data_IF_833986722109
#
_entry.id   IF_833986722109
#
_cell.length_a   1.000
_cell.length_b   1.000
_cell.length_c   1.000
_cell.angle_alpha   90.00
_cell.angle_beta   90.00
_cell.angle_gamma   90.00
#
_symmetry.space_group_name_H-M   'P 1'
#
loop_
_entity.id
_entity.type
_entity.pdbx_description
1 polymer ?
#
# COMPACT_ATOMS: atom_id res chain seq x y z
N UNK A 1 -31.92 36.72 -59.16
CA UNK A 1 -33.49 36.48 -58.22
C UNK A 1 -32.14 35.74 -56.92
N UNK A 2 -32.08 36.74 -55.64
CA UNK A 2 -31.58 36.13 -54.69
C UNK A 2 -30.46 35.66 -54.03
N UNK A 3 -29.01 36.55 -53.79
CA UNK A 3 -28.73 36.90 -52.26
C UNK A 3 -27.85 35.34 -51.81
N UNK A 4 -26.72 35.29 -51.44
CA UNK A 4 -26.10 35.35 -50.42
C UNK A 4 -24.99 34.72 -50.35
N UNK A 5 -24.04 35.78 -49.31
CA UNK A 5 -22.61 35.48 -49.68
C UNK A 5 -22.25 34.71 -48.01
N UNK A 6 -21.40 33.88 -47.58
CA UNK A 6 -20.52 33.88 -46.54
C UNK A 6 -19.50 33.16 -46.69
N UNK A 7 -18.20 33.32 -46.37
CA UNK A 7 -16.48 32.74 -45.76
C UNK A 7 -16.87 32.45 -44.99
N UNK A 8 -16.26 30.97 -44.48
CA UNK A 8 -15.62 30.69 -43.06
C UNK A 8 -14.21 29.81 -43.68
N UNK A 9 -13.26 30.13 -42.76
CA UNK A 9 -12.13 29.56 -42.42
C UNK A 9 -12.15 29.38 -41.03
N UNK A 10 -10.97 28.61 -40.30
CA UNK A 10 -10.50 28.35 -38.80
C UNK A 10 -11.29 28.05 -38.28
N UNK A 11 -10.63 26.83 -37.33
CA UNK A 11 -10.02 27.17 -35.74
C UNK A 11 -9.68 25.57 -35.49
N UNK A 12 -8.65 25.66 -34.93
CA UNK A 12 -7.83 24.60 -33.32
C UNK A 12 -8.02 25.42 -32.37
N UNK A 13 -8.61 24.82 -32.03
CA UNK A 13 -9.06 25.57 -30.39
C UNK A 13 -7.81 24.82 -29.05
N UNK A 14 -7.61 26.59 -28.79
CA UNK A 14 -6.69 26.72 -27.84
C UNK A 14 -7.44 26.92 -26.57
N UNK A 15 -6.82 25.97 -25.66
CA UNK A 15 -6.93 25.55 -24.25
C UNK A 15 -7.03 26.86 -23.43
N UNK A 16 -8.06 27.60 -22.41
CA UNK A 16 -7.49 28.32 -21.34
C UNK A 16 -7.19 27.75 -20.20
N UNK A 17 -5.81 28.27 -19.93
CA UNK A 17 -5.69 28.06 -18.06
C UNK A 17 -6.39 29.57 -17.76
N UNK A 18 -7.51 28.54 -16.32
CA UNK A 18 -7.60 29.85 -15.67
C UNK A 18 -7.07 30.28 -14.50
N UNK A 19 -6.22 31.26 -14.61
CA UNK A 19 -5.22 31.77 -13.85
C UNK A 19 -5.97 32.65 -12.18
N UNK A 20 -6.32 32.48 -11.13
CA UNK A 20 -6.44 33.50 -10.40
C UNK A 20 -5.14 33.62 -9.00
N UNK A 21 -5.00 35.01 -9.06
CA UNK A 21 -3.56 35.59 -8.33
C UNK A 21 -3.69 34.64 -7.13
N UNK A 22 -2.20 34.55 -6.89
CA UNK A 22 -1.85 34.73 -5.87
C UNK A 22 -0.45 35.73 -5.94
N UNK A 23 -0.68 36.94 -5.25
CA UNK A 23 0.26 37.91 -5.45
C UNK A 23 0.58 37.93 -3.50
N UNK A 24 1.72 37.50 -2.85
CA UNK A 24 1.80 37.71 -1.44
C UNK A 24 3.09 37.21 -1.11
N UNK A 25 4.04 38.14 -0.60
CA UNK A 25 5.39 37.93 -0.01
C UNK A 25 6.90 38.32 -1.43
N UNK A 26 7.33 39.33 -1.33
CA UNK A 26 8.86 40.16 -1.19
C UNK A 26 8.50 40.77 -0.87
N UNK A 27 9.01 41.82 0.51
CA UNK A 27 8.86 43.18 0.48
C UNK A 27 10.69 43.30 0.11
N UNK A 28 11.10 44.58 -0.50
CA UNK A 28 12.40 45.01 -0.84
C UNK A 28 13.16 45.28 0.30
N UNK A 29 14.63 44.77 0.04
CA UNK A 29 15.85 45.13 0.67
C UNK A 29 16.67 45.50 0.28
N UNK A 30 17.13 46.46 -0.83
CA UNK A 30 18.48 46.56 -1.04
C UNK A 30 18.26 48.29 -1.76
N UNK A 31 19.50 49.02 -1.23
CA UNK A 31 19.72 50.63 -0.98
C UNK A 31 19.48 51.50 -2.33
N UNK A 32 19.12 52.71 -2.08
CA UNK A 32 19.00 53.77 -3.16
C UNK A 32 20.62 54.38 -3.31
N UNK A 33 20.58 54.45 -4.57
CA UNK A 33 22.01 55.63 -5.10
C UNK A 33 20.76 56.75 -6.02
N UNK A 34 21.09 57.57 -5.97
CA UNK A 34 20.57 59.38 -6.35
C UNK A 34 21.57 59.39 -7.55
N UNK A 35 21.50 59.11 -8.45
CA UNK A 35 22.06 60.26 -10.04
C UNK A 35 21.23 60.94 -10.90
N UNK A 36 21.14 61.82 -10.86
CA UNK A 36 20.23 63.29 -11.80
C UNK A 36 20.42 62.78 -13.71
N UNK A 37 19.34 63.34 -14.12
CA UNK A 37 19.26 63.41 -15.35
C UNK A 37 20.32 63.66 -17.11
N UNK A 38 18.94 62.84 -17.87
CA UNK A 38 18.81 63.44 -19.25
C UNK A 38 18.03 62.73 -19.60
N UNK A 39 17.03 63.05 -20.57
CA UNK A 39 16.32 62.59 -21.63
C UNK A 39 16.99 62.31 -23.32
N UNK A 40 17.43 60.80 -23.28
CA UNK A 40 17.52 60.59 -24.28
C UNK A 40 16.34 59.88 -24.85
N UNK A 41 15.55 60.30 -26.06
CA UNK A 41 14.87 59.95 -26.87
C UNK A 41 15.10 58.12 -26.82
N UNK A 42 13.99 57.18 -26.19
CA UNK A 42 14.29 55.99 -26.68
C UNK A 42 13.32 55.58 -27.17
N UNK A 43 13.42 55.12 -29.05
CA UNK A 43 12.96 54.91 -29.68
C UNK A 43 11.74 53.67 -28.88
N UNK A 44 10.13 53.46 -28.84
CA UNK A 44 9.73 52.50 -28.40
C UNK A 44 9.79 51.20 -29.46
N UNK A 45 11.08 49.99 -28.73
CA UNK A 45 10.44 48.97 -29.68
C UNK A 45 9.34 48.37 -28.86
N UNK A 46 8.35 48.28 -29.51
CA UNK A 46 7.25 47.36 -29.54
C UNK A 46 7.73 46.40 -28.32
N UNK A 47 7.42 46.21 -27.23
CA UNK A 47 7.44 44.49 -26.02
C UNK A 47 7.09 43.74 -27.02
N UNK A 48 7.76 42.71 -27.77
CA UNK A 48 7.65 41.65 -28.18
C UNK A 48 6.22 41.36 -27.22
N UNK A 49 5.04 40.46 -27.92
CA UNK A 49 4.31 39.81 -26.99
C UNK A 49 5.08 38.89 -25.76
N UNK A 50 5.01 38.91 -24.74
CA UNK A 50 5.88 38.44 -23.48
C UNK A 50 4.27 37.30 -23.23
N UNK A 51 4.59 36.33 -23.83
CA UNK A 51 3.90 35.36 -23.18
C UNK A 51 4.19 35.04 -21.71
N UNK A 52 3.25 35.33 -21.02
CA UNK A 52 3.54 34.83 -19.73
C UNK A 52 3.96 33.44 -19.46
N UNK A 53 5.53 33.41 -19.19
CA UNK A 53 6.28 32.10 -18.99
C UNK A 53 5.81 31.51 -17.65
N UNK A 54 4.38 30.86 -17.62
CA UNK A 54 3.61 29.71 -17.21
C UNK A 54 4.79 29.12 -16.11
N UNK A 55 5.28 28.82 -15.19
CA UNK A 55 5.65 27.33 -14.84
C UNK A 55 5.53 26.36 -15.47
N UNK A 56 4.53 25.77 -16.10
CA UNK A 56 4.20 24.89 -17.02
C UNK A 56 4.93 25.04 -18.38
N UNK A 57 5.58 25.87 -18.92
CA UNK A 57 6.36 26.18 -20.02
C UNK A 57 8.01 25.39 -19.91
N UNK A 58 8.19 25.55 -18.42
CA UNK A 58 9.65 24.99 -18.39
C UNK A 58 9.99 23.82 -18.70
N UNK A 59 11.10 23.29 -19.06
CA UNK A 59 11.45 22.33 -19.27
C UNK A 59 10.82 21.09 -18.23
N UNK A 60 10.89 19.64 -18.64
CA UNK A 60 10.24 18.75 -17.29
C UNK A 60 11.11 18.70 -16.78
N UNK A 61 12.27 18.47 -16.60
CA UNK A 61 13.59 18.23 -15.79
C UNK A 61 14.06 19.18 -14.93
N UNK A 62 13.35 20.39 -15.21
CA UNK A 62 13.27 21.81 -13.83
C UNK A 62 12.21 21.76 -13.34
N UNK A 63 10.97 21.10 -13.87
CA UNK A 63 9.37 21.31 -13.11
C UNK A 63 9.94 19.92 -12.36
N UNK A 64 10.54 19.03 -12.77
CA UNK A 64 10.61 17.20 -12.09
C UNK A 64 11.27 17.64 -10.54
N UNK A 65 12.68 18.60 -10.82
CA UNK A 65 13.45 19.18 -9.61
C UNK A 65 12.88 19.96 -8.57
N UNK A 66 11.83 20.54 -9.21
CA UNK A 66 10.71 21.77 -8.39
C UNK A 66 10.00 20.68 -7.51
N UNK A 67 9.35 19.96 -8.28
CA UNK A 67 8.08 19.03 -7.74
C UNK A 67 8.71 18.57 -6.61
N UNK A 68 9.82 17.51 -6.93
CA UNK A 68 10.48 16.83 -6.21
C UNK A 68 11.33 17.19 -4.89
N UNK A 69 10.74 18.29 -4.47
CA UNK A 69 11.22 19.37 -3.32
C UNK A 69 10.39 20.02 -2.37
N UNK A 70 8.70 19.00 -2.89
CA UNK A 70 7.81 20.00 -2.28
C UNK A 70 7.35 18.56 -0.89
N UNK A 71 6.73 19.61 -0.25
CA UNK A 71 6.07 18.62 0.66
C UNK A 71 5.06 17.35 0.70
N UNK A 72 5.26 15.89 1.18
CA UNK A 72 4.32 14.93 0.10
C UNK A 72 2.67 15.59 0.51
N UNK A 73 1.88 16.28 1.64
CA UNK A 73 1.50 16.98 2.23
C UNK A 73 0.55 17.69 0.99
N UNK A 74 1.19 18.72 0.12
CA UNK A 74 0.97 19.61 -1.03
C UNK A 74 0.64 18.59 -2.62
N UNK A 75 1.56 17.52 -2.67
CA UNK A 75 0.93 16.44 -3.67
C UNK A 75 -0.55 16.43 -4.83
N UNK A 76 -1.67 15.88 -3.36
CA UNK A 76 -2.55 16.16 -3.90
C UNK A 76 -3.02 17.39 -5.03
N UNK A 77 -3.08 18.27 -4.02
CA UNK A 77 -3.08 19.46 -4.72
C UNK A 77 -2.43 20.20 -5.81
N UNK A 78 -1.30 19.75 -6.21
CA UNK A 78 -0.32 20.41 -7.02
C UNK A 78 -0.70 19.11 -8.42
N UNK A 79 -1.17 17.69 -7.78
CA UNK A 79 -1.56 16.87 -9.00
C UNK A 79 -2.66 17.87 -10.31
N UNK A 80 -3.44 19.18 -9.68
CA UNK A 80 -4.97 19.26 -10.16
C UNK A 80 -4.54 20.49 -10.54
N UNK A 81 -3.44 20.79 -10.52
CA UNK A 81 -2.62 22.49 -11.53
C UNK A 81 -2.62 22.63 -12.77
N UNK A 82 -2.47 21.09 -13.51
CA UNK A 82 -1.47 20.84 -14.74
C UNK A 82 -1.96 19.56 -14.81
N UNK A 83 -2.43 19.01 -16.22
CA UNK A 83 -2.35 17.35 -16.98
C UNK A 83 -0.84 17.28 -16.65
N UNK A 84 0.28 18.04 -16.99
CA UNK A 84 1.83 17.65 -17.22
C UNK A 84 2.50 17.30 -15.88
N UNK A 85 1.72 18.15 -14.61
CA UNK A 85 2.49 18.48 -13.01
C UNK A 85 1.60 16.96 -12.81
N UNK A 86 0.79 16.25 -12.95
CA UNK A 86 -0.27 15.27 -13.21
C UNK A 86 0.44 13.89 -12.97
N UNK A 87 1.09 13.89 -14.62
CA UNK A 87 2.32 13.29 -14.91
C UNK A 87 3.71 12.67 -14.78
N UNK A 88 4.11 13.92 -14.29
CA UNK A 88 5.60 14.04 -14.01
C UNK A 88 5.28 13.40 -12.49
N UNK A 89 4.33 13.43 -12.00
CA UNK A 89 4.23 13.09 -10.20
C UNK A 89 4.41 11.62 -10.07
N UNK A 90 3.71 11.23 -11.26
CA UNK A 90 3.32 9.87 -11.56
C UNK A 90 4.86 9.15 -12.18
N UNK A 91 5.30 9.65 -12.88
CA UNK A 91 7.31 9.31 -13.45
C UNK A 91 7.85 8.83 -12.44
N UNK A 92 8.84 7.49 -12.79
CA UNK A 92 9.50 6.87 -12.19
C UNK A 92 10.46 7.99 -11.71
N UNK A 93 11.13 9.02 -12.64
CA UNK A 93 12.01 9.69 -12.03
C UNK A 93 11.72 10.88 -10.80
N UNK A 94 10.60 11.08 -10.36
CA UNK A 94 10.07 11.62 -9.38
C UNK A 94 10.35 11.31 -8.42
N UNK A 95 10.13 9.93 -8.48
CA UNK A 95 9.91 8.73 -6.74
C UNK A 95 11.75 8.63 -7.17
N UNK A 96 11.90 8.48 -8.04
CA UNK A 96 13.98 8.18 -7.90
C UNK A 96 14.78 9.51 -7.24
N UNK A 97 14.21 11.07 -7.48
CA UNK A 97 14.85 12.03 -7.34
C UNK A 97 14.29 12.36 -5.37
N UNK A 98 12.84 12.17 -5.58
CA UNK A 98 12.58 12.16 -3.53
C UNK A 98 13.24 11.00 -3.17
N UNK A 99 13.73 9.47 -3.53
CA UNK A 99 14.33 9.21 -2.83
C UNK A 99 15.73 9.56 -2.49
N UNK A 100 16.96 10.16 -3.75
CA UNK A 100 17.80 10.12 -3.39
C UNK A 100 17.82 12.02 -2.47
N UNK A 101 16.64 12.43 -2.28
CA UNK A 101 16.71 14.04 -1.32
C UNK A 101 16.10 12.95 0.26
N UNK A 102 15.78 11.88 0.25
CA UNK A 102 15.29 11.53 1.50
C UNK A 102 14.32 12.24 2.06
N UNK A 103 13.35 12.22 0.77
CA UNK A 103 11.68 12.98 1.03
C UNK A 103 10.97 11.76 1.22
N UNK A 104 11.22 10.74 1.28
CA UNK A 104 10.66 9.14 1.06
C UNK A 104 10.10 9.03 2.47
N UNK A 105 8.96 8.46 2.97
CA UNK A 105 9.22 8.05 4.35
C UNK A 105 7.79 6.42 4.12
N UNK A 106 8.51 5.51 4.66
CA UNK A 106 7.35 4.51 5.50
C UNK A 106 6.34 4.91 6.01
N UNK A 107 5.04 4.64 5.81
CA UNK A 107 4.39 5.15 6.31
C UNK A 107 3.22 3.68 6.78
N UNK A 108 2.39 3.54 7.76
CA UNK A 108 1.56 2.73 8.25
C UNK A 108 -0.52 3.71 7.57
N UNK A 109 -0.76 2.83 6.57
CA UNK A 109 -2.29 3.37 5.97
C UNK A 109 -3.17 2.56 6.49
N UNK A 110 -4.05 3.12 6.91
CA UNK A 110 -5.37 2.40 7.01
C UNK A 110 -6.42 2.79 6.28
N UNK A 111 -7.08 1.78 5.20
CA UNK A 111 -8.41 1.71 4.32
C UNK A 111 -9.38 1.07 4.90
N UNK A 112 -10.38 2.16 4.65
CA UNK A 112 -11.55 1.34 4.83
C UNK A 112 -12.91 1.93 3.93
N UNK A 113 -13.51 0.88 3.65
CA UNK A 113 -14.84 1.48 2.50
C UNK A 113 -16.02 1.77 3.26
N UNK A 114 -16.60 2.93 2.72
CA UNK A 114 -17.63 3.53 2.84
C UNK A 114 -18.34 3.91 2.02
N UNK A 115 -19.44 4.37 2.04
CA UNK A 115 -21.07 4.46 0.95
C UNK A 115 -20.69 5.29 0.34
N UNK A 116 -19.58 5.93 0.44
CA UNK A 116 -18.94 7.28 -0.25
C UNK A 116 -17.75 7.32 -1.02
N UNK A 117 -16.97 6.21 -0.62
CA UNK A 117 -16.17 5.61 -1.21
C UNK A 117 -14.77 5.26 -0.04
N UNK A 118 -13.41 5.66 -0.69
CA UNK A 118 -12.38 5.00 0.77
C UNK A 118 -12.22 6.14 1.35
N UNK A 119 -11.91 5.71 2.67
CA UNK A 119 -10.88 6.47 3.46
C UNK A 119 -9.96 6.46 3.56
N UNK A 120 -8.55 7.07 3.64
CA UNK A 120 -7.33 6.77 3.95
C UNK A 120 -6.86 7.65 5.34
N UNK A 121 -6.29 6.79 5.86
CA UNK A 121 -5.33 7.35 7.15
C UNK A 121 -3.65 6.87 7.14
N UNK A 122 -3.45 7.48 7.38
CA UNK A 122 -1.57 8.04 7.24
C UNK A 122 -1.47 8.00 8.65
N UNK A 123 -0.47 6.73 9.46
CA UNK A 123 0.28 7.10 10.55
C UNK A 123 1.09 7.61 10.15
N UNK A 124 1.55 8.49 10.65
CA UNK A 124 3.31 9.26 10.54
C UNK A 124 3.55 10.28 12.02
N UNK A 125 4.73 9.31 12.56
CA UNK A 125 5.03 10.42 14.09
C UNK A 125 3.83 10.01 15.01
N UNK A 126 3.30 9.27 15.17
CA UNK A 126 2.84 9.03 16.24
C UNK A 126 1.02 9.72 16.07
N UNK A 127 0.49 10.08 14.90
CA UNK A 127 -0.20 10.56 14.62
C UNK A 127 -0.86 9.94 13.35
N UNK A 128 -1.91 10.00 13.45
CA UNK A 128 -3.12 9.96 12.38
C UNK A 128 -3.82 11.11 11.52
N UNK A 129 -2.94 11.25 10.22
CA UNK A 129 -3.84 12.42 9.04
C UNK A 129 -4.44 11.10 8.51
N UNK A 130 -5.99 11.64 8.25
CA UNK A 130 -7.12 11.06 7.53
C UNK A 130 -7.46 12.26 6.69
N UNK A 131 -7.70 11.59 4.94
CA UNK A 131 -8.03 12.03 3.89
C UNK A 131 -8.51 10.93 3.03
N UNK A 132 -9.84 11.85 3.06
CA UNK A 132 -11.11 11.40 2.39
C UNK A 132 -10.81 11.57 0.48
N UNK A 133 -11.14 9.95 0.32
CA UNK A 133 -11.19 9.82 -1.35
C UNK A 133 -12.30 9.69 -1.86
N UNK A 134 -13.07 10.91 -2.78
CA UNK A 134 -14.15 10.57 -3.58
C UNK A 134 -13.92 9.49 -4.55
N UNK A 135 -14.99 8.70 -4.82
CA UNK A 135 -14.98 8.19 -5.82
C UNK A 135 -15.63 8.31 -7.25
N UNK A 136 -15.12 9.42 -7.44
CA UNK A 136 -15.82 10.20 -8.31
C UNK A 136 -15.52 9.94 -9.98
N UNK A 137 -14.49 9.47 -10.25
CA UNK A 137 -14.19 8.92 -11.66
C UNK A 137 -14.44 7.41 -12.10
N UNK A 138 -14.77 6.24 -11.35
CA UNK A 138 -15.35 4.92 -11.41
C UNK A 138 -16.52 4.83 -11.88
N UNK A 139 -17.31 5.59 -12.64
CA UNK A 139 -18.53 5.47 -13.47
C UNK A 139 -19.04 3.93 -14.02
N UNK A 140 -18.16 3.07 -13.55
CA UNK A 140 -18.42 1.83 -14.31
C UNK A 140 -18.71 0.81 -12.86
N UNK A 141 -18.58 1.29 -11.62
CA UNK A 141 -19.15 0.13 -10.46
C UNK A 141 -19.93 0.74 -9.39
N UNK A 142 -20.75 -0.02 -9.31
CA UNK A 142 -22.43 0.11 -8.42
C UNK A 142 -21.45 0.33 -7.01
N UNK A 143 -21.74 1.50 -5.87
CA UNK A 143 -21.62 1.15 -4.29
C UNK A 143 -21.68 0.12 -3.82
N UNK A 144 -22.76 -1.01 -3.57
CA UNK A 144 -22.49 -1.90 -3.11
C UNK A 144 -22.00 -3.12 -3.88
N UNK A 145 -21.62 -2.79 -5.02
CA UNK A 145 -20.57 -3.67 -5.49
C UNK A 145 -19.38 -3.86 -4.58
N UNK A 146 -18.73 -2.20 -4.72
CA UNK A 146 -17.75 -2.42 -3.90
C UNK A 146 -17.81 -2.95 -2.10
N UNK A 147 -18.77 -2.70 -1.68
CA UNK A 147 -18.34 -3.87 0.00
C UNK A 147 -18.39 -5.37 -0.17
N UNK A 148 -19.34 -5.65 -1.37
CA UNK A 148 -18.91 -7.63 -1.75
C UNK A 148 -17.64 -7.57 -2.35
N UNK A 149 -16.96 -6.73 -3.25
CA UNK A 149 -15.72 -6.82 -3.65
C UNK A 149 -14.63 -7.15 -3.20
N UNK A 150 -14.99 -6.13 -2.02
CA UNK A 150 -14.02 -5.93 -0.61
C UNK A 150 -14.23 -7.06 0.11
N UNK A 151 -15.06 -7.59 0.12
CA UNK A 151 -15.37 -8.22 1.70
C UNK A 151 -14.00 -9.47 1.42
N UNK A 152 -12.84 -9.11 2.41
CA UNK A 152 -11.52 -9.82 2.38
C UNK A 152 -10.70 -9.55 1.45
N UNK A 153 -10.78 -8.47 1.52
CA UNK A 153 -9.44 -7.94 0.51
C UNK A 153 -8.39 -7.95 1.04
N UNK A 154 -7.38 -8.03 0.13
CA UNK A 154 -5.76 -7.87 0.76
C UNK A 154 -5.56 -6.64 0.19
N UNK A 155 -4.56 -6.05 0.66
CA UNK A 155 -3.80 -4.44 0.16
C UNK A 155 -2.78 -4.82 0.59
N UNK A 156 -2.21 -4.44 -0.63
CA UNK A 156 -0.73 -4.06 -1.16
C UNK A 156 0.53 -3.19 -1.62
N UNK A 157 1.26 -2.73 -1.02
CA UNK A 157 1.78 -1.47 -1.97
C UNK A 157 2.80 -1.87 -2.87
N UNK A 158 3.03 -1.06 -3.82
CA UNK A 158 4.15 -0.54 -4.42
C UNK A 158 4.58 0.84 -4.44
N UNK A 159 5.91 1.04 -4.09
CA UNK A 159 5.96 2.17 -3.54
C UNK A 159 4.58 3.67 -2.98
N UNK A 160 4.50 4.13 -3.86
CA UNK A 160 2.88 4.79 -3.53
C UNK A 160 2.06 4.70 -4.22
N UNK A 161 1.65 3.23 -4.47
CA UNK A 161 0.63 2.59 -5.27
C UNK A 161 0.19 1.77 -4.09
N UNK A 162 -1.03 2.08 -3.79
CA UNK A 162 -1.71 0.60 -2.75
C UNK A 162 -3.06 0.17 -3.91
N UNK A 163 -2.72 -1.30 -3.88
CA UNK A 163 -3.63 -2.32 -4.51
C UNK A 163 -4.49 -2.89 -3.49
N UNK A 164 -5.66 -2.60 -3.31
CA UNK A 164 -6.91 -3.54 -3.10
C UNK A 164 -7.22 -4.71 -3.77
N UNK A 165 -6.89 -5.66 -3.08
CA UNK A 165 -7.44 -7.14 -4.16
C UNK A 165 -8.36 -7.49 -3.34
N UNK A 166 -9.70 -7.92 -4.41
CA UNK A 166 -10.37 -8.32 -3.57
C UNK A 166 -11.16 -9.71 -4.49
N UNK A 167 -11.94 -9.75 -4.18
CA UNK A 167 -12.56 -11.47 -4.51
C UNK A 167 -12.27 -11.88 -6.18
N UNK A 168 -13.11 -10.66 -6.95
CA UNK A 168 -13.21 -10.34 -8.39
C UNK A 168 -12.81 -8.88 -8.89
N UNK A 169 -12.38 -8.23 -8.22
CA UNK A 169 -12.20 -7.23 -8.65
C UNK A 169 -10.82 -6.49 -7.72
N UNK A 170 -10.02 -5.81 -8.46
CA UNK A 170 -8.72 -5.03 -8.03
C UNK A 170 -8.56 -3.96 -8.29
N UNK A 171 -8.57 -2.74 -7.38
CA UNK A 171 -8.41 -1.26 -7.51
C UNK A 171 -6.91 -0.84 -7.48
N UNK A 172 -6.53 -0.21 -7.39
CA UNK A 172 -5.18 0.55 -7.52
C UNK A 172 -5.70 2.17 -6.90
N UNK A 173 -5.17 2.52 -6.29
CA UNK A 173 -4.76 3.85 -5.50
C UNK A 173 -3.70 4.67 -5.34
N UNK A 174 -3.75 5.99 -6.07
CA UNK A 174 -2.56 6.77 -5.48
C UNK A 174 -2.68 7.53 -4.17
N UNK A 175 -1.55 7.34 -2.94
CA UNK A 175 -1.60 7.88 -2.27
C UNK A 175 -1.39 9.71 -2.33
N UNK A 176 -0.60 10.02 -3.29
CA UNK A 176 -0.38 11.11 -3.76
C UNK A 176 -1.15 11.82 -4.78
N UNK A 177 -1.82 11.34 -5.73
CA UNK A 177 -2.53 12.45 -6.53
C UNK A 177 -3.97 11.65 -5.96
N UNK A 178 -4.75 10.83 -5.35
CA UNK A 178 -6.16 10.69 -4.47
C UNK A 178 -6.87 9.99 -5.15
N UNK A 179 -5.99 9.34 -6.52
CA UNK A 179 -6.85 8.70 -7.98
C UNK A 179 -6.96 7.54 -7.24
N UNK A 180 -7.46 6.92 -8.16
CA UNK A 180 -8.46 5.54 -7.78
C UNK A 180 -8.66 4.81 -9.23
N UNK A 181 -8.20 3.85 -9.40
CA UNK A 181 -8.16 2.87 -11.14
C UNK A 181 -8.84 2.00 -10.73
N UNK A 182 -9.24 1.01 -11.86
CA UNK A 182 -9.66 -0.45 -11.47
C UNK A 182 -8.64 -1.33 -12.54
N UNK A 183 -8.03 -2.34 -11.96
CA UNK A 183 -7.22 -3.13 -12.42
C UNK A 183 -7.65 -4.48 -13.00
N UNK A 184 -7.15 -5.60 -13.90
CA UNK A 184 -7.62 -6.34 -14.04
C UNK A 184 -7.73 -7.57 -13.02
N UNK A 185 -9.10 -8.05 -12.62
CA UNK A 185 -8.75 -8.96 -11.09
C UNK A 185 -8.13 -10.48 -11.24
N UNK A 186 -7.90 -10.81 -10.29
CA UNK A 186 -6.99 -12.41 -10.60
C UNK A 186 -7.69 -13.70 -11.25
N UNK A 187 -6.86 -14.64 -12.15
CA UNK A 187 -7.70 -15.37 -12.46
C UNK A 187 -8.39 -16.15 -12.03
N UNK A 188 -8.16 -16.63 -10.61
CA UNK A 188 -9.14 -17.43 -9.78
C UNK A 188 -9.30 -16.88 -8.90
N UNK A 189 -10.88 -16.70 -8.87
CA UNK A 189 -11.64 -15.86 -7.76
C UNK A 189 -10.63 -16.40 -6.28
N UNK A 190 -10.76 -15.65 -5.29
CA UNK A 190 -10.07 -16.32 -4.00
C UNK A 190 -10.39 -15.11 -2.81
N UNK A 191 -10.73 -15.89 -1.36
CA UNK A 191 -10.71 -15.00 -0.13
C UNK A 191 -10.14 -15.59 0.67
N UNK A 192 -9.19 -14.71 1.61
CA UNK A 192 -8.47 -14.70 2.89
C UNK A 192 -7.36 -15.64 2.21
N UNK A 193 -6.66 -15.06 0.82
CA UNK A 193 -5.25 -15.35 0.69
C UNK A 193 -4.12 -14.92 0.68
N UNK A 194 -3.40 -15.18 0.74
CA UNK A 194 -1.90 -14.19 0.85
C UNK A 194 -1.61 -13.88 -0.51
N UNK A 195 -0.96 -12.31 -0.08
CA UNK A 195 -0.90 -11.76 -0.54
C UNK A 195 0.44 -10.70 -0.51
N UNK A 196 1.48 -10.12 -1.43
CA UNK A 196 2.95 -9.51 -1.14
C UNK A 196 3.03 -8.78 -2.36
N UNK A 197 3.95 -7.79 -2.75
CA UNK A 197 4.82 -7.21 -3.41
C UNK A 197 6.15 -7.74 -3.20
N UNK A 198 6.62 -8.09 -4.95
CA UNK A 198 8.01 -8.59 -4.50
C UNK A 198 8.44 -7.80 -6.14
N UNK A 199 9.64 -7.49 -6.32
CA UNK A 199 10.38 -6.66 -7.20
C UNK A 199 8.93 -6.25 -8.26
N UNK A 200 8.51 -5.14 -7.61
CA UNK A 200 7.52 -4.51 -8.12
C UNK A 200 6.22 -5.25 -9.07
N UNK A 201 5.68 -6.35 -8.34
CA UNK A 201 4.79 -7.23 -9.04
C UNK A 201 3.99 -7.54 -7.49
N UNK A 202 3.11 -8.33 -7.83
CA UNK A 202 1.83 -8.61 -6.73
C UNK A 202 2.00 -10.19 -7.21
N UNK A 203 2.12 -10.63 -6.00
CA UNK A 203 2.04 -12.31 -5.76
C UNK A 203 0.31 -12.44 -4.60
N UNK A 204 -0.08 -13.42 -5.49
CA UNK A 204 -1.30 -13.96 -4.66
C UNK A 204 -1.17 -15.53 -4.35
N UNK A 205 -1.47 -16.26 -3.04
CA UNK A 205 -1.95 -17.60 -2.90
C UNK A 205 -2.32 -17.86 -1.93
N UNK A 206 -3.11 -18.95 -2.38
CA UNK A 206 -4.26 -19.87 -1.44
C UNK A 206 -5.30 -19.50 -1.63
N UNK A 207 -6.41 -19.34 -0.87
CA UNK A 207 -7.85 -18.86 -0.52
C UNK A 207 -9.11 -19.04 -1.41
N UNK A 208 -8.57 -20.31 -2.58
CA UNK A 208 -9.24 -21.04 -3.67
C UNK A 208 -9.81 -21.81 -3.03
N UNK A 209 -11.23 -22.66 -3.97
CA UNK A 209 -11.87 -23.53 -3.48
C UNK A 209 -11.65 -24.59 -4.52
N UNK A 210 -10.77 -24.70 -5.13
CA UNK A 210 -10.31 -25.75 -6.22
C UNK A 210 -8.70 -25.47 -6.85
N UNK A 211 -7.89 -24.29 -6.68
CA UNK A 211 -6.82 -24.00 -7.22
C UNK A 211 -5.70 -23.84 -5.99
N UNK A 212 -4.62 -24.39 -5.90
CA UNK A 212 -3.36 -24.18 -5.43
C UNK A 212 -2.71 -23.09 -6.14
N UNK A 213 -2.95 -22.69 -7.46
CA UNK A 213 -2.56 -21.85 -8.28
C UNK A 213 -1.81 -20.34 -7.65
N UNK A 214 -0.63 -20.20 -7.44
CA UNK A 214 0.18 -18.78 -7.12
C UNK A 214 0.22 -18.06 -8.42
N UNK A 215 -0.18 -16.67 -8.48
CA UNK A 215 -0.67 -15.80 -9.90
C UNK A 215 0.26 -14.82 -9.40
N UNK A 216 0.99 -14.09 -10.16
CA UNK A 216 1.43 -12.67 -10.23
C UNK A 216 0.52 -11.72 -11.12
N UNK A 217 1.02 -10.29 -10.43
CA UNK A 217 0.26 -9.35 -11.61
C UNK A 217 1.37 -8.51 -11.67
N UNK A 218 1.55 -8.33 -12.96
CA UNK A 218 2.67 -7.07 -13.33
C UNK A 218 1.40 -5.83 -13.83
N UNK A 219 2.18 -5.05 -12.65
CA UNK A 219 1.07 -3.37 -12.42
C UNK A 219 1.59 -2.74 -13.89
N UNK A 220 2.48 -3.41 -14.72
CA UNK A 220 2.85 -2.82 -16.50
C UNK A 220 1.69 -2.98 -17.02
N UNK A 221 1.95 -3.91 -17.53
CA UNK A 221 0.63 -4.81 -18.73
C UNK A 221 -0.31 -4.98 -18.40
N UNK A 222 -0.92 -4.57 -16.80
CA UNK A 222 -2.33 -4.96 -16.21
C UNK A 222 -2.66 -6.52 -16.20
N UNK A 223 -2.21 -7.30 -15.81
CA UNK A 223 -2.15 -8.92 -16.63
C UNK A 223 -1.96 -9.61 -15.04
N UNK A 224 -2.31 -11.10 -15.06
CA UNK A 224 -2.19 -11.75 -14.55
C UNK A 224 -1.84 -12.76 -15.17
N UNK A 225 -1.24 -14.03 -14.23
CA UNK A 225 -0.42 -14.96 -14.81
C UNK A 225 -0.27 -16.09 -14.17
N UNK A 226 -0.32 -17.28 -14.13
CA UNK A 226 -0.20 -18.46 -13.00
C UNK A 226 1.23 -19.09 -12.85
N UNK A 227 1.81 -18.49 -12.33
CA UNK A 227 3.72 -18.61 -12.30
C UNK A 227 3.87 -20.03 -11.64
N UNK A 228 3.25 -20.47 -10.62
CA UNK A 228 3.62 -21.73 -9.97
C UNK A 228 2.09 -22.30 -9.05
N UNK A 229 2.25 -23.74 -8.82
CA UNK A 229 1.50 -24.60 -7.77
C UNK A 229 1.63 -24.20 -6.73
N UNK A 230 1.24 -23.68 -4.96
CA UNK A 230 1.42 -23.97 -3.90
C UNK A 230 1.36 -25.75 -3.63
N UNK A 231 2.90 -26.03 -2.57
CA UNK A 231 2.62 -27.30 -1.96
C UNK A 231 1.45 -27.48 -1.24
N UNK A 232 1.13 -26.41 -0.81
CA UNK A 232 -0.44 -26.52 0.42
C UNK A 232 -1.44 -25.64 -0.15
N UNK A 233 -2.72 -26.33 0.39
CA UNK A 233 -3.71 -25.62 -0.37
C UNK A 233 -4.24 -25.09 1.02
N UNK A 234 -4.41 -23.69 1.60
CA UNK A 234 -4.39 -23.00 2.51
C UNK A 234 -5.54 -22.07 2.42
N UNK A 235 -6.35 -21.84 3.36
CA UNK A 235 -7.30 -20.50 3.52
C UNK A 235 -6.99 -19.96 4.69
N UNK A 236 -6.62 -18.40 5.10
CA UNK A 236 -6.96 -17.70 5.93
C UNK A 236 -5.36 -17.58 6.04
N UNK A 237 -4.57 -17.62 5.18
CA UNK A 237 -2.83 -17.44 5.06
C UNK A 237 -2.44 -16.08 4.88
N UNK A 238 -1.42 -15.51 5.39
CA UNK A 238 -1.22 -14.48 5.20
C UNK A 238 0.54 -14.53 4.34
N UNK A 239 0.78 -13.37 3.25
CA UNK A 239 1.85 -13.11 2.71
C UNK A 239 2.64 -12.06 3.09
N UNK A 240 4.31 -12.55 3.07
CA UNK A 240 4.84 -11.40 3.39
C UNK A 240 6.45 -11.82 2.56
N UNK A 241 7.33 -10.85 2.27
CA UNK A 241 8.10 -10.41 1.23
C UNK A 241 9.45 -10.02 1.90
N UNK A 242 10.44 -10.49 1.32
CA UNK A 242 11.86 -10.58 1.88
C UNK A 242 12.68 -10.75 1.15
N UNK A 243 13.72 -9.69 0.18
CA UNK A 243 14.96 -10.59 -0.61
C UNK A 243 14.54 -11.42 -2.06
N UNK A 244 13.42 -10.61 -2.37
CA UNK A 244 13.03 -11.80 -3.64
C UNK A 244 12.44 -12.88 -3.25
N UNK A 245 11.66 -13.31 -2.14
CA UNK A 245 11.15 -14.19 -1.74
C UNK A 245 9.68 -14.25 -1.26
N UNK A 246 8.83 -14.86 -1.53
CA UNK A 246 7.53 -14.84 -1.12
C UNK A 246 6.76 -15.58 -0.22
N UNK A 247 6.99 -15.69 1.05
CA UNK A 247 6.37 -16.43 2.35
C UNK A 247 4.77 -15.81 2.62
N UNK A 248 4.43 -18.30 2.40
CA UNK A 248 3.27 -18.33 2.44
C UNK A 248 2.91 -18.53 4.01
N UNK A 249 2.50 -17.74 5.19
CA UNK A 249 1.99 -18.63 6.13
C UNK A 249 0.72 -18.41 7.04
N UNK A 250 0.97 -19.62 7.76
CA UNK A 250 -0.11 -20.61 8.84
C UNK A 250 -1.41 -20.49 7.98
N UNK A 251 -2.84 -20.05 7.78
CA UNK A 251 -3.65 -20.41 7.43
C UNK A 251 -4.07 -22.21 7.92
N UNK A 252 -5.43 -22.59 7.28
CA UNK A 252 -6.05 -23.92 7.87
C UNK A 252 -5.88 -24.73 6.07
N UNK A 253 -5.82 -26.02 6.80
CA UNK A 253 -5.84 -26.87 5.45
C UNK A 253 -7.33 -26.87 4.94
N UNK A 254 -7.54 -26.73 3.49
CA UNK A 254 -8.98 -26.61 2.87
C UNK A 254 -8.93 -28.17 2.24
N UNK A 255 -9.83 -29.11 3.00
CA UNK A 255 -9.93 -30.51 2.17
C UNK A 255 -10.66 -30.55 0.69
N UNK A 256 -10.40 -31.69 -0.41
CA UNK A 256 -10.86 -31.75 -1.41
C UNK A 256 -12.29 -32.57 -0.51
N UNK A 257 -13.48 -32.39 -1.40
CA UNK A 257 -14.82 -32.76 -0.43
C UNK A 257 -14.86 -34.65 -0.62
N UNK A 258 -14.03 -35.45 -0.24
CA UNK A 258 -13.91 -36.65 -0.63
C UNK A 258 -13.70 -37.23 0.87
N UNK A 259 -15.14 -37.83 1.94
CA UNK A 259 -15.15 -38.67 3.14
C UNK A 259 -14.74 -37.94 4.35
N UNK A 260 -15.95 -37.08 4.67
CA UNK A 260 -16.67 -36.97 6.02
C UNK A 260 -15.65 -37.57 7.33
N UNK A 261 -15.55 -38.89 6.87
CA UNK A 261 -15.14 -39.90 8.15
C UNK A 261 -13.69 -39.81 8.73
N UNK A 262 -12.68 -39.67 8.02
CA UNK A 262 -11.67 -39.40 8.32
C UNK A 262 -11.04 -38.17 8.90
N UNK A 263 -11.63 -37.02 9.30
CA UNK A 263 -11.79 -36.19 9.69
C UNK A 263 -11.31 -35.65 10.87
N UNK A 264 -11.42 -36.79 11.97
CA UNK A 264 -11.76 -36.42 13.54
C UNK A 264 -10.12 -36.93 14.18
N UNK A 265 -9.34 -37.84 13.37
CA UNK A 265 -8.30 -38.07 14.29
C UNK A 265 -7.18 -37.66 13.06
N UNK A 266 -6.93 -37.26 12.08
CA UNK A 266 -6.29 -37.03 11.65
C UNK A 266 -5.76 -35.74 11.25
N UNK A 267 -7.49 -34.70 11.31
CA UNK A 267 -7.49 -33.28 11.41
C UNK A 267 -6.70 -32.60 12.08
N UNK A 268 -6.65 -32.66 13.61
CA UNK A 268 -5.87 -32.00 14.63
C UNK A 268 -4.61 -31.26 14.60
N UNK A 269 -3.92 -32.66 14.12
CA UNK A 269 -2.54 -32.21 13.90
C UNK A 269 -2.07 -31.72 12.28
N UNK A 270 -2.72 -32.58 11.28
CA UNK A 270 -2.84 -31.84 9.91
C UNK A 270 -2.88 -30.31 10.36
N UNK A 271 -4.00 -30.01 11.04
CA UNK A 271 -4.79 -28.27 10.85
C UNK A 271 -3.56 -27.39 11.95
N UNK A 272 -2.83 -28.45 12.77
CA UNK A 272 -2.04 -27.64 13.84
C UNK A 272 -0.68 -27.31 12.53
N UNK A 273 -0.43 -28.59 11.77
CA UNK A 273 0.78 -28.53 10.71
C UNK A 273 0.71 -27.69 9.76
N UNK A 274 -0.65 -26.92 9.07
CA UNK A 274 -0.67 -25.75 8.86
C UNK A 274 -0.46 -24.07 9.01
N UNK A 275 -1.19 -24.55 10.25
CA UNK A 275 -1.74 -23.10 10.94
C UNK A 275 -0.38 -22.56 11.62
N UNK A 276 0.97 -23.34 11.61
CA UNK A 276 2.31 -22.94 12.41
C UNK A 276 3.03 -22.53 10.77
N UNK A 277 3.18 -23.69 9.93
CA UNK A 277 4.09 -23.65 8.55
C UNK A 277 4.12 -22.36 7.88
N UNK A 278 5.56 -22.33 6.92
CA UNK A 278 5.78 -21.39 6.25
C UNK A 278 6.09 -21.59 4.50
N UNK A 279 5.49 -21.68 4.09
CA UNK A 279 6.20 -22.04 2.54
C UNK A 279 6.88 -21.09 2.06
N UNK A 280 7.84 -21.12 0.88
CA UNK A 280 8.86 -20.21 0.60
C UNK A 280 9.12 -20.08 -0.48
N UNK A 281 8.58 -19.31 -1.65
CA UNK A 281 9.01 -19.41 -2.58
C UNK A 281 9.87 -18.30 -3.60
N UNK A 282 10.59 -18.75 -3.74
CA UNK A 282 11.92 -17.56 -4.40
C UNK A 282 11.34 -17.83 -5.91
N UNK A 283 11.34 -16.08 -6.30
CA UNK A 283 10.96 -15.83 -7.61
C UNK A 283 11.73 -15.66 -8.55
N UNK A 284 13.03 -15.39 -8.62
CA UNK A 284 14.09 -15.14 -9.35
C UNK A 284 14.26 -16.45 -10.18
N UNK A 285 14.53 -17.54 -8.88
CA UNK A 285 14.75 -19.49 -8.75
C UNK A 285 13.33 -19.89 -9.54
N UNK A 286 12.36 -19.10 -9.52
CA UNK A 286 10.84 -19.78 -9.61
C UNK A 286 10.30 -21.27 -9.08
N UNK A 287 11.43 -21.62 -7.83
CA UNK A 287 11.65 -22.47 -7.18
C UNK A 287 10.89 -22.22 -5.62
N UNK A 288 10.34 -23.32 -5.35
CA UNK A 288 10.12 -23.36 -3.54
C UNK A 288 11.56 -23.78 -2.87
N UNK A 289 11.56 -23.26 -1.71
CA UNK A 289 12.43 -23.34 -0.82
C UNK A 289 11.73 -24.00 0.38
N UNK A 290 12.68 -25.04 1.11
CA UNK A 290 12.53 -25.84 2.04
C UNK A 290 11.33 -25.21 2.71
N UNK A 291 10.27 -25.64 3.16
CA UNK A 291 9.07 -24.98 4.28
C UNK A 291 9.69 -25.17 5.74
N UNK A 292 9.50 -24.11 6.41
CA UNK A 292 9.58 -23.88 7.50
C UNK A 292 8.12 -23.87 8.85
N UNK A 293 8.67 -23.63 9.69
CA UNK A 293 7.60 -24.09 11.24
C UNK A 293 7.71 -22.92 11.82
N UNK A 294 7.00 -21.99 12.20
CA UNK A 294 6.45 -21.54 13.05
C UNK A 294 6.54 -21.30 14.53
N UNK A 295 7.63 -21.84 15.71
CA UNK A 295 7.65 -22.48 16.75
C UNK A 295 6.72 -22.10 17.53
N UNK A 296 6.34 -23.24 18.35
CA UNK A 296 5.07 -22.98 19.46
C UNK A 296 3.96 -23.83 19.32
N UNK A 297 3.80 -24.16 18.17
CA UNK A 297 2.37 -24.77 17.45
C UNK A 297 1.13 -23.76 17.43
N UNK A 298 1.15 -22.48 17.72
CA UNK A 298 -0.38 -21.71 17.33
C UNK A 298 -0.42 -21.27 15.99
N UNK A 299 -1.67 -21.12 15.55
CA UNK A 299 -2.29 -20.24 14.63
C UNK A 299 -1.67 -19.06 14.51
N UNK A 300 -1.38 -18.80 13.45
CA UNK A 300 -0.34 -17.60 13.34
C UNK A 300 -1.77 -16.90 12.65
N UNK A 301 -1.71 -15.68 13.18
CA UNK A 301 -3.33 -14.69 13.68
C UNK A 301 -2.77 -13.31 12.92
N UNK A 302 -1.40 -12.94 12.57
CA UNK A 302 -0.78 -11.71 11.95
C UNK A 302 0.45 -12.15 11.75
N UNK A 303 0.92 -11.23 10.89
CA UNK A 303 2.30 -11.95 10.38
C UNK A 303 2.37 -10.11 9.09
N UNK A 304 3.92 -10.28 8.88
CA UNK A 304 4.25 -9.05 7.96
C UNK A 304 6.07 -9.12 7.76
N UNK A 305 6.46 -8.39 6.99
CA UNK A 305 7.65 -8.09 6.47
C UNK A 305 8.12 -6.87 7.09
N UNK A 306 9.58 -6.37 8.27
CA UNK A 306 10.56 -5.12 8.10
C UNK A 306 11.83 -5.61 8.30
N UNK A 307 12.37 -4.50 7.87
CA UNK A 307 13.93 -4.94 8.82
C UNK A 307 14.73 -5.87 8.19
N UNK A 308 14.30 -6.58 6.64
CA UNK A 308 14.95 -7.92 6.68
C UNK A 308 14.07 -8.81 7.04
N UNK A 309 13.31 -9.08 7.88
CA UNK A 309 12.77 -10.22 8.91
C UNK A 309 11.24 -10.67 8.43
N UNK A 310 10.80 -11.35 8.19
CA UNK A 310 9.70 -11.75 8.65
C UNK A 310 8.80 -12.18 10.20
N UNK A 311 7.53 -10.97 10.57
CA UNK A 311 7.25 -11.12 12.24
C UNK A 311 6.05 -12.09 11.90
N UNK A 312 6.18 -12.82 12.61
CA UNK A 312 4.40 -13.91 13.16
C UNK A 312 4.23 -13.16 14.58
N UNK A 313 2.78 -12.51 14.39
CA UNK A 313 2.18 -13.40 16.09
C UNK A 313 1.36 -14.38 15.56
N UNK A 314 1.46 -15.50 17.10
CA UNK A 314 0.94 -16.58 17.01
C UNK A 314 -0.34 -16.68 18.16
N UNK A 315 -1.65 -17.00 17.97
CA UNK A 315 -2.40 -17.17 19.38
C UNK A 315 -1.97 -18.96 19.42
N UNK A 316 -2.20 -19.25 21.02
CA UNK A 316 -1.72 -20.14 21.68
C UNK A 316 -3.37 -20.42 22.26
N UNK A 317 -4.04 -21.46 23.15
CA UNK A 317 -4.86 -21.38 23.86
C UNK A 317 -4.86 -20.41 25.20
N UNK A 318 -4.03 -20.29 25.77
CA UNK A 318 -3.54 -19.68 26.76
C UNK A 318 -2.75 -18.15 26.15
N UNK A 319 -2.01 -18.06 25.35
CA UNK A 319 -1.22 -16.64 25.41
C UNK A 319 -1.16 -16.38 23.98
N UNK A 320 -0.40 -14.80 23.85
CA UNK A 320 0.10 -14.89 22.01
C UNK A 320 1.90 -14.92 22.88
N UNK A 321 2.20 -15.41 20.77
CA UNK A 321 3.90 -15.34 20.72
C UNK A 321 3.88 -14.59 19.58
N UNK A 322 5.23 -14.09 19.66
CA UNK A 322 5.68 -13.16 18.86
C UNK A 322 6.75 -13.58 18.78
N UNK A 323 7.02 -13.63 16.94
CA UNK A 323 8.22 -14.33 16.53
C UNK A 323 8.67 -13.84 14.87
N UNK A 324 10.28 -13.95 15.26
CA UNK A 324 10.61 -13.08 14.29
C UNK A 324 11.69 -14.35 13.69
N UNK A 325 11.60 -14.16 11.82
CA UNK A 325 12.74 -14.95 10.97
C UNK A 325 13.43 -14.23 10.47
N UNK A 326 14.56 -14.56 10.10
CA UNK A 326 15.45 -13.48 9.70
C UNK A 326 15.85 -14.18 7.93
N UNK A 327 15.04 -13.26 7.31
CA UNK A 327 14.66 -13.79 6.06
C UNK A 327 15.92 -13.18 5.10
N UNK A 328 17.17 -12.53 5.62
CA UNK A 328 18.26 -11.85 4.66
C UNK A 328 18.71 -12.96 3.91
N UNK A 329 18.76 -13.10 2.61
CA UNK A 329 19.74 -14.19 2.17
C UNK A 329 21.12 -14.62 2.81
N UNK A 330 21.94 -15.34 3.53
CA UNK A 330 23.44 -14.78 3.52
C UNK A 330 23.74 -15.78 2.47
N UNK A 331 24.93 -14.16 2.14
CA UNK A 331 26.02 -14.30 1.15
C UNK A 331 26.72 -15.84 1.59
N UNK A 332 26.13 -16.90 1.22
CA UNK A 332 27.63 -18.55 1.71
C UNK A 332 27.75 -18.67 -0.15
N UNK A 333 28.95 -18.72 -0.19
CA UNK A 333 29.33 -19.49 -1.29
C UNK A 333 28.52 -20.22 -2.09
N UNK A 334 28.66 -21.04 -3.38
CA UNK A 334 28.33 -21.61 -3.93
C UNK A 334 27.32 -22.80 -3.31
N UNK A 335 26.02 -22.80 -2.74
CA UNK A 335 24.91 -23.56 -2.62
C UNK A 335 23.94 -22.60 -1.80
N UNK A 336 23.10 -22.49 -2.40
CA UNK A 336 21.68 -21.63 -1.70
C UNK A 336 21.64 -20.96 -0.45
N UNK A 337 21.15 -19.71 -0.33
CA UNK A 337 21.31 -18.85 0.71
C UNK A 337 21.13 -19.49 1.78
N UNK A 338 21.52 -19.45 3.14
CA UNK A 338 20.76 -20.32 3.67
C UNK A 338 20.07 -19.16 4.78
N UNK A 339 18.72 -18.94 5.00
CA UNK A 339 17.67 -18.17 5.72
C UNK A 339 17.97 -18.65 7.09
N UNK A 340 17.89 -17.82 8.06
CA UNK A 340 17.91 -17.71 9.50
C UNK A 340 16.57 -18.57 9.88
N UNK A 341 16.66 -18.39 10.97
CA UNK A 341 15.98 -19.16 12.31
C UNK A 341 14.84 -18.31 12.84
N UNK A 342 13.89 -19.00 13.21
CA UNK A 342 12.81 -18.35 14.02
C UNK A 342 12.67 -18.22 15.52
N UNK A 343 13.12 -16.54 15.97
CA UNK A 343 13.39 -16.42 17.30
C UNK A 343 12.14 -16.08 17.83
N UNK A 344 12.00 -16.44 19.13
CA UNK A 344 10.85 -15.63 20.31
C UNK A 344 11.56 -14.37 20.50
N UNK A 345 10.33 -13.33 20.29
CA UNK A 345 10.48 -11.85 20.69
C UNK A 345 9.66 -11.55 21.95
N UNK A 346 10.06 -10.64 22.36
CA UNK A 346 8.69 -10.16 23.16
C UNK A 346 7.41 -9.99 23.24
N UNK A 347 6.86 -10.23 23.72
CA UNK A 347 5.40 -10.71 23.29
C UNK A 347 4.77 -8.82 23.43
N UNK A 348 3.62 -8.39 22.38
CA UNK A 348 2.89 -7.09 22.82
C UNK A 348 2.34 -7.44 23.74
N UNK A 349 2.61 -5.91 24.43
CA UNK A 349 1.93 -5.45 26.00
C UNK A 349 0.17 -5.86 25.71
N UNK A 350 -0.43 -6.43 25.60
CA UNK A 350 -2.11 -6.55 25.89
C UNK A 350 -2.77 -6.21 26.59
N UNK A 351 -3.34 -5.24 27.05
CA UNK A 351 -4.01 -4.94 28.20
C UNK A 351 -5.12 -6.23 28.72
N UNK A 352 -5.29 -6.70 30.17
CA UNK A 352 -5.68 -7.59 30.85
C UNK A 352 -6.95 -8.41 30.67
N UNK A 353 -7.90 -7.24 29.81
CA UNK A 353 -9.27 -7.04 29.79
C UNK A 353 -9.16 -7.90 28.34
N UNK A 354 -8.10 -8.06 27.15
CA UNK A 354 -8.18 -8.55 26.30
C UNK A 354 -7.96 -9.74 26.26
N UNK A 355 -9.39 -10.93 27.09
CA UNK A 355 -9.67 -12.39 26.81
C UNK A 355 -9.17 -12.69 24.82
N UNK A 356 -7.93 -13.67 24.81
CA UNK A 356 -7.61 -14.10 23.90
C UNK A 356 -9.02 -14.97 23.40
N UNK A 357 -10.17 -14.72 23.22
CA UNK A 357 -11.56 -15.23 22.79
C UNK A 357 -11.20 -15.42 21.40
N UNK A 358 -11.62 -16.04 20.31
CA UNK A 358 -11.87 -16.23 19.00
C UNK A 358 -12.67 -14.81 18.11
N UNK A 359 -12.63 -13.85 18.79
CA UNK A 359 -13.18 -12.45 18.14
C UNK A 359 -11.79 -11.52 18.01
N UNK A 360 -10.72 -11.61 18.63
CA UNK A 360 -9.24 -10.86 17.99
C UNK A 360 -8.96 -10.84 16.74
N UNK A 361 -9.37 -10.19 16.14
CA UNK A 361 -8.09 -9.79 14.76
C UNK A 361 -6.94 -9.08 15.02
N UNK A 362 -6.05 -9.24 14.74
CA UNK A 362 -4.77 -8.30 14.51
C UNK A 362 -4.42 -8.01 12.65
N UNK A 363 -4.05 -6.96 12.67
CA UNK A 363 -3.58 -6.43 11.46
C UNK A 363 -2.14 -6.25 11.84
N UNK A 364 -0.82 -6.95 11.25
CA UNK A 364 0.40 -6.63 10.84
C UNK A 364 1.15 -6.10 9.78
N UNK A 365 1.83 -4.66 10.52
CA UNK A 365 2.29 -3.90 8.94
C UNK A 365 3.76 -3.53 9.00
N UNK A 366 4.85 -3.96 8.10
CA UNK A 366 5.90 -3.65 8.21
C UNK A 366 6.31 -1.70 7.94
N UNK A 367 6.99 -1.02 8.47
CA UNK A 367 6.86 0.04 8.11
C UNK A 367 8.51 0.71 8.63
N UNK A 368 9.41 0.42 7.53
CA UNK A 368 10.62 0.41 7.59
C UNK A 368 11.10 -0.49 8.51
N UNK A 369 11.81 0.32 9.97
CA UNK A 369 12.56 -0.72 10.68
C UNK A 369 11.38 -0.62 11.73
N UNK A 370 9.88 -0.73 11.73
CA UNK A 370 9.08 -0.82 13.19
C UNK A 370 8.23 -1.77 12.43
N UNK A 371 7.55 -2.56 13.31
CA UNK A 371 6.31 -3.15 13.08
C UNK A 371 5.26 -2.66 13.76
N UNK A 372 4.09 -2.60 13.10
CA UNK A 372 2.61 -1.88 13.94
C UNK A 372 1.83 -2.97 13.90
N UNK A 373 1.54 -3.39 14.96
CA UNK A 373 0.38 -4.07 15.41
C UNK A 373 -1.15 -3.59 15.60
N UNK A 374 -1.90 -3.82 14.87
CA UNK A 374 -3.10 -3.17 14.99
C UNK A 374 -4.36 -4.02 15.58
N UNK A 375 -5.16 -4.06 16.53
CA UNK A 375 -6.11 -4.37 17.24
C UNK A 375 -7.29 -4.03 16.39
N UNK A 376 -7.88 -5.08 15.49
CA UNK A 376 -9.36 -4.91 14.86
C UNK A 376 -10.12 -5.19 15.59
N UNK A 377 -11.38 -4.90 15.70
CA UNK A 377 -12.03 -5.87 16.30
C UNK A 377 -13.05 -6.72 15.23
N UNK A 378 -13.48 -7.67 16.08
CA UNK A 378 -14.56 -8.40 15.25
C UNK A 378 -15.78 -8.48 14.97
N UNK A 379 -16.03 -9.08 13.81
CA UNK A 379 -17.60 -9.25 13.48
C UNK A 379 -18.98 -9.99 14.12
N UNK A 380 -18.93 -9.20 15.67
CA UNK A 380 -19.78 -10.04 16.43
C UNK A 380 -19.90 -8.83 17.51
N UNK A 381 -20.86 -7.91 17.45
CA UNK A 381 -21.55 -6.99 18.73
C UNK A 381 -20.19 -6.53 19.63
N UNK A 382 -20.67 -5.36 19.77
CA UNK A 382 -19.86 -4.31 20.77
C UNK A 382 -19.66 -4.73 22.31
N UNK A 383 -18.82 -5.69 22.80
CA UNK A 383 -18.68 -5.46 23.82
C UNK A 383 -18.52 -4.52 24.61
N UNK A 384 -18.98 -3.38 25.25
CA UNK A 384 -19.10 -2.18 25.89
C UNK A 384 -17.72 -2.14 26.75
N UNK A 385 -16.81 -1.54 25.90
CA UNK A 385 -15.27 -1.16 26.31
C UNK A 385 -13.99 -1.43 25.75
N UNK A 386 -14.13 -2.38 24.54
CA UNK A 386 -13.28 -2.52 23.05
C UNK A 386 -12.98 -1.40 22.55
N UNK A 387 -12.43 -1.03 22.45
CA UNK A 387 -11.79 0.12 21.79
C UNK A 387 -11.04 -0.66 20.61
N UNK A 388 -11.79 -0.91 19.70
CA UNK A 388 -11.07 -0.86 18.01
C UNK A 388 -9.97 -0.04 17.41
N UNK A 389 -9.09 -0.22 17.03
CA UNK A 389 -7.71 0.52 16.71
C UNK A 389 -6.51 0.57 17.38
N UNK A 390 -6.90 -0.34 19.18
CA UNK A 390 -5.31 0.03 19.63
C UNK A 390 -4.53 -0.86 18.82
N UNK A 391 -3.54 0.41 18.67
CA UNK A 391 -2.16 0.12 18.08
C UNK A 391 -0.89 0.23 19.22
N UNK A 392 -0.02 -0.90 18.26
CA UNK A 392 1.02 -1.12 19.13
C UNK A 392 2.11 -1.03 18.36
N UNK A 393 3.39 -0.88 18.55
CA UNK A 393 4.70 -0.01 18.02
C UNK A 393 5.46 -1.18 18.41
N UNK A 394 6.43 -2.18 17.55
CA UNK A 394 7.58 -2.66 17.94
C UNK A 394 8.83 -2.26 16.92
N UNK A 395 9.28 -1.77 17.57
CA UNK A 395 10.94 -1.13 17.01
C UNK A 395 11.91 -2.46 17.15
N UNK A 396 12.27 -2.73 15.59
CA UNK A 396 13.38 -3.53 15.03
C UNK A 396 14.63 -3.51 15.58
N UNK A 397 15.11 -2.45 15.76
CA UNK A 397 16.36 -1.82 16.24
C UNK A 397 16.39 -1.69 17.94
N UNK A 398 15.63 -1.68 18.92
CA UNK A 398 15.61 -1.78 19.83
C UNK A 398 14.86 -3.02 20.84
N UNK A 399 14.10 -3.51 20.15
CA UNK A 399 13.41 -4.82 20.60
C UNK A 399 12.54 -4.44 21.57
N UNK A 400 12.07 -3.30 21.51
CA UNK A 400 10.65 -2.97 22.84
C UNK A 400 9.03 -2.44 22.02
N UNK A 401 7.98 -2.61 22.59
CA UNK A 401 7.07 -1.92 22.30
C UNK A 401 6.86 -0.41 22.91
N UNK A 402 5.82 0.00 21.89
CA UNK A 402 5.80 1.57 22.15
C UNK A 402 4.20 1.57 21.75
N UNK A 403 3.81 2.52 22.71
CA UNK A 403 2.33 2.49 22.55
C UNK A 403 2.07 3.39 21.39
N UNK A 404 1.42 3.25 19.94
CA UNK A 404 0.58 3.97 18.81
C UNK A 404 -0.46 4.77 19.13
N UNK A 405 -0.54 5.70 18.32
CA UNK A 405 -2.15 6.54 18.84
C UNK A 405 -3.13 5.40 18.13
N UNK A 406 -3.90 5.76 18.80
CA UNK A 406 -4.91 4.94 18.37
C UNK A 406 -5.71 5.65 16.89
N UNK A 407 -6.53 4.42 16.21
CA UNK A 407 -6.90 5.07 15.18
C UNK A 407 -7.92 5.41 15.37
N UNK A 408 -8.62 6.78 14.61
CA UNK A 408 -9.93 7.09 14.60
C UNK A 408 -10.92 6.57 14.36
N UNK A 409 -12.18 6.63 14.88
CA UNK A 409 -13.13 6.03 15.20
C UNK A 409 -14.33 5.47 13.91
N UNK A 410 -13.88 6.57 12.82
CA UNK A 410 -14.34 6.39 11.47
C UNK A 410 -13.79 5.05 10.44
N UNK A 411 -12.54 4.58 10.99
CA UNK A 411 -11.93 3.36 10.13
C UNK A 411 -12.21 2.06 11.06
N UNK A 412 -13.66 1.49 11.09
CA UNK A 412 -13.95 0.29 11.61
C UNK A 412 -13.77 -0.47 10.51
N UNK A 413 -13.39 -1.66 10.45
CA UNK A 413 -12.68 -2.68 9.53
C UNK A 413 -11.82 -2.58 8.33
N UNK A 414 -11.07 -1.94 8.82
CA UNK A 414 -10.11 -0.98 8.01
C UNK A 414 -8.95 -2.12 7.45
N UNK A 415 -8.65 -2.59 6.16
CA UNK A 415 -7.57 -2.57 5.95
C UNK A 415 -5.88 -1.96 6.43
N UNK A 416 -4.87 -2.56 6.40
CA UNK A 416 -3.67 -2.00 6.88
C UNK A 416 -2.54 -2.55 6.10
N UNK A 417 -2.09 -1.01 5.37
CA UNK A 417 -0.90 -1.26 4.60
C UNK A 417 0.51 -0.72 4.72
N UNK A 418 1.80 -0.92 4.35
CA UNK A 418 2.73 -0.24 4.71
C UNK A 418 3.16 0.37 3.48
N UNK A 419 3.14 1.51 3.12
CA UNK A 419 3.17 2.57 2.22
C UNK A 419 4.63 3.23 1.98
N UNK A 420 5.44 3.55 1.22
CA UNK A 420 6.63 4.36 0.97
C UNK A 420 6.02 5.78 0.06
N UNK A 421 6.20 6.73 0.80
CA UNK A 421 5.24 7.98 0.15
C UNK A 421 5.99 9.55 0.56
#
# INVERSE_FOLDING_TARGET
>A
MLSMKVMSNSSEKEERCNSRHITWFMKSCFPTSHHITTPTTITIIKPSSHVPTTLSSLPNDIVLDFLSRVPSSSLPSISLVCSLWSRLLISPDFIHLRRLRYLLHHTATAITATQYGFLFATLLNNSWNSSKFFLSTCNAISLDDVYNILSHARVVSISHWVYVVGRNAMLRCDTWTSSVTLCRAMIFPRKKFAASAVAGKIYVAGGGSRSTAVEEYDPVSDTWVVVTHAPRRRYGCIGASVDGVFYIIGGLRIGSEQNELSRAASGAEAHAAYASSMDLFDIEGRVWLRSRVVPGGGCVVAACAAAGRVYALTSHAVELSFWSFNARRKCSGRGGGAFGEWCRIKSPPLPALVRVDTRLRFSCVGMGEKVVLIQVGGCGGEVRGSKEGYVLVYDCTTGEWDRGADLPEAFRRAAYVGVEC
#
